data_IF_753599131700
#
_entry.id   IF_753599131700
#
_cell.length_a   1.000
_cell.length_b   1.000
_cell.length_c   1.000
_cell.angle_alpha   90.00
_cell.angle_beta   90.00
_cell.angle_gamma   90.00
#
_symmetry.space_group_name_H-M   'P 1'
#
loop_
_entity.id
_entity.type
_entity.pdbx_description
1 polymer ?
#
# COMPACT_ATOMS: atom_id res chain seq x y z
N UNK A 1 -15.04 -7.95 18.38
CA UNK A 1 -13.91 -8.38 19.58
C UNK A 1 -13.11 -6.85 19.06
N UNK A 2 -12.80 -6.31 19.50
CA UNK A 2 -11.82 -5.17 18.87
C UNK A 2 -10.16 -6.22 19.43
N UNK A 3 -10.14 -5.86 18.16
CA UNK A 3 -8.34 -6.66 18.32
C UNK A 3 -7.45 -5.35 18.30
N UNK A 4 -6.44 -5.58 19.51
CA UNK A 4 -4.96 -4.41 19.15
C UNK A 4 -4.75 -4.61 18.09
N UNK A 5 -4.55 -2.84 17.74
CA UNK A 5 -4.00 -2.71 16.92
C UNK A 5 -2.40 -3.20 16.31
N UNK A 6 -2.53 -3.56 14.82
CA UNK A 6 -1.41 -4.34 14.68
C UNK A 6 0.12 -2.96 14.38
N UNK A 7 1.07 -3.55 14.79
CA UNK A 7 1.88 -2.43 15.44
C UNK A 7 3.48 -2.89 14.67
N UNK A 8 3.62 -4.16 14.13
CA UNK A 8 4.70 -4.50 13.62
C UNK A 8 4.07 -5.47 12.69
N UNK A 9 4.95 -5.95 11.24
CA UNK A 9 5.24 -6.87 9.99
C UNK A 9 4.86 -8.12 11.10
N UNK A 10 5.84 -8.85 11.84
CA UNK A 10 5.40 -9.92 12.76
C UNK A 10 4.17 -10.37 13.21
N UNK A 11 3.39 -9.00 13.43
CA UNK A 11 2.31 -9.15 14.03
C UNK A 11 1.28 -9.09 13.02
N UNK A 12 1.68 -7.94 12.00
CA UNK A 12 0.78 -8.38 10.54
C UNK A 12 1.21 -9.85 10.47
N UNK A 13 2.25 -10.73 9.92
CA UNK A 13 1.99 -11.89 9.49
C UNK A 13 1.42 -12.70 9.77
N UNK A 14 1.34 -12.17 11.40
CA UNK A 14 0.59 -13.75 12.10
C UNK A 14 -1.06 -13.73 12.28
N UNK A 15 -1.44 -12.32 12.15
CA UNK A 15 -2.97 -11.97 11.52
C UNK A 15 -3.31 -12.44 10.04
N UNK A 16 -2.76 -12.20 9.38
CA UNK A 16 -2.84 -12.82 8.07
C UNK A 16 -2.68 -13.82 7.71
N UNK A 17 -2.21 -15.02 8.47
CA UNK A 17 -1.68 -16.68 8.55
C UNK A 17 -3.04 -17.40 9.28
N UNK A 18 -3.77 -16.00 9.81
CA UNK A 18 -4.77 -16.45 10.68
C UNK A 18 -6.09 -16.17 10.11
N UNK A 19 -5.90 -15.76 8.59
CA UNK A 19 -7.32 -15.51 7.88
C UNK A 19 -7.76 -17.03 7.58
N UNK A 20 -9.29 -17.21 7.22
CA UNK A 20 -9.63 -17.82 6.56
C UNK A 20 -9.34 -18.99 5.47
N UNK A 21 -9.05 -17.64 4.38
CA UNK A 21 -8.53 -18.25 2.93
C UNK A 21 -6.99 -17.43 3.03
N UNK A 22 -6.05 -17.91 2.02
CA UNK A 22 -5.01 -16.82 1.65
C UNK A 22 -5.53 -16.09 0.81
N UNK A 23 -4.90 -15.41 0.03
CA UNK A 23 -4.41 -13.76 -0.82
C UNK A 23 -4.29 -14.66 -2.25
N UNK A 24 -4.69 -14.97 -2.75
CA UNK A 24 -4.65 -15.28 -4.67
C UNK A 24 -3.67 -13.98 -5.04
N UNK A 25 -2.28 -14.11 -5.31
CA UNK A 25 -1.44 -13.22 -5.69
C UNK A 25 -1.12 -13.44 -7.25
N UNK A 26 -1.27 -12.51 -8.20
CA UNK A 26 -0.96 -12.97 -9.62
C UNK A 26 0.76 -11.83 -9.87
N UNK A 27 1.79 -12.92 -10.11
CA UNK A 27 2.93 -12.35 -9.91
C UNK A 27 3.17 -11.84 -11.41
N UNK A 28 3.98 -10.96 -11.47
CA UNK A 28 3.77 -10.53 -13.02
C UNK A 28 5.31 -10.79 -13.12
N UNK A 29 6.11 -11.99 -13.84
CA UNK A 29 7.01 -12.34 -14.62
C UNK A 29 8.54 -12.30 -13.26
N UNK A 30 7.97 -13.29 -12.49
CA UNK A 30 9.07 -13.17 -11.60
C UNK A 30 10.21 -14.26 -11.88
N UNK A 31 10.76 -13.41 -12.82
CA UNK A 31 12.15 -14.02 -13.32
C UNK A 31 13.58 -13.96 -12.24
N UNK A 32 13.33 -13.22 -11.42
CA UNK A 32 14.53 -13.07 -10.57
C UNK A 32 14.13 -13.47 -8.87
N UNK A 33 15.57 -13.51 -8.14
CA UNK A 33 15.23 -14.29 -6.93
C UNK A 33 14.67 -14.15 -6.30
N UNK A 34 14.94 -12.33 -5.61
CA UNK A 34 14.54 -11.37 -4.88
C UNK A 34 12.91 -11.20 -4.69
N UNK A 35 12.20 -11.43 -5.92
CA UNK A 35 10.86 -11.39 -6.11
C UNK A 35 10.28 -12.84 -5.62
N UNK A 36 10.79 -13.66 -6.52
CA UNK A 36 10.73 -15.59 -5.82
C UNK A 36 10.60 -15.71 -4.66
N UNK A 37 12.05 -15.59 -3.83
CA UNK A 37 12.14 -15.88 -2.40
C UNK A 37 10.95 -14.95 -1.64
N UNK A 38 11.23 -14.17 -1.71
CA UNK A 38 9.62 -13.00 -0.74
C UNK A 38 8.17 -14.00 -1.07
N UNK A 39 8.01 -14.22 -2.51
CA UNK A 39 6.65 -14.69 -2.58
C UNK A 39 5.98 -16.52 -2.31
N UNK A 40 7.35 -16.79 -2.25
CA UNK A 40 8.04 -17.97 -1.48
C UNK A 40 7.54 -18.15 0.02
N UNK A 41 8.56 -17.04 0.53
CA UNK A 41 7.93 -16.64 2.11
C UNK A 41 6.67 -16.64 2.66
N UNK A 42 6.07 -15.56 1.39
CA UNK A 42 4.70 -15.16 2.30
C UNK A 42 3.68 -16.37 1.82
N UNK A 43 4.03 -17.56 0.91
CA UNK A 43 3.19 -19.20 1.21
C UNK A 43 3.56 -19.65 1.85
N UNK A 44 5.38 -19.60 2.54
CA UNK A 44 5.09 -20.57 3.73
C UNK A 44 4.35 -19.96 5.00
N UNK A 45 4.20 -18.50 5.09
CA UNK A 45 4.18 -18.23 6.28
C UNK A 45 2.31 -17.98 5.93
N UNK A 46 1.84 -18.88 5.13
CA UNK A 46 0.24 -19.53 5.25
C UNK A 46 -0.61 -18.39 4.79
N UNK A 47 -0.19 -17.20 4.39
CA UNK A 47 -1.30 -15.94 3.74
C UNK A 47 -1.30 -15.79 2.34
N UNK A 48 -0.64 -16.78 1.76
CA UNK A 48 -0.49 -16.58 -0.03
C UNK A 48 -0.75 -17.79 -0.66
N UNK A 49 -1.68 -17.53 -2.25
CA UNK A 49 -1.68 -18.31 -2.85
C UNK A 49 -1.34 -17.93 -4.34
N UNK A 50 0.21 -18.49 -4.81
CA UNK A 50 0.50 -17.29 -5.52
C UNK A 50 -0.10 -18.40 -7.02
N UNK A 51 0.35 -17.22 -7.52
CA UNK A 51 -0.14 -17.73 -9.35
C UNK A 51 1.50 -16.92 -10.14
N UNK A 52 2.37 -17.22 -10.71
CA UNK A 52 3.73 -16.96 -11.30
C UNK A 52 3.13 -17.10 -12.77
N UNK A 53 3.35 -15.82 -13.19
CA UNK A 53 3.37 -15.57 -14.67
C UNK A 53 3.90 -15.08 -15.21
N UNK A 54 4.34 -16.03 -16.47
CA UNK A 54 5.68 -15.92 -17.51
C UNK A 54 7.03 -16.55 -16.97
N UNK A 55 8.04 -16.06 -16.99
CA UNK A 55 9.12 -16.54 -16.75
C UNK A 55 9.41 -16.10 -15.16
N UNK A 56 9.89 -17.79 -14.64
CA UNK A 56 9.94 -17.76 -13.26
C UNK A 56 11.60 -18.12 -12.88
N UNK A 57 12.55 -17.51 -11.63
CA UNK A 57 14.08 -18.14 -10.99
C UNK A 57 13.51 -19.50 -10.81
N UNK A 58 13.93 -20.32 -11.97
CA UNK A 58 13.33 -21.86 -11.03
C UNK A 58 14.85 -22.36 -10.12
N UNK A 59 15.82 -21.96 -10.09
CA UNK A 59 16.69 -22.28 -9.28
C UNK A 59 16.16 -22.35 -7.52
N UNK A 60 15.24 -21.33 -7.41
CA UNK A 60 14.12 -21.82 -6.14
C UNK A 60 13.00 -22.31 -6.39
N UNK A 61 12.91 -22.90 -7.46
CA UNK A 61 11.79 -24.02 -7.21
C UNK A 61 12.06 -25.25 -7.25
N UNK A 62 13.22 -25.79 -7.30
CA UNK A 62 13.66 -26.91 -7.86
C UNK A 62 13.06 -27.45 -6.06
N UNK A 63 13.99 -26.63 -4.94
CA UNK A 63 13.57 -27.39 -3.56
C UNK A 63 12.95 -26.83 -2.73
N UNK A 64 11.77 -26.79 -3.31
CA UNK A 64 10.60 -26.30 -2.35
C UNK A 64 10.13 -27.34 -2.32
N UNK A 65 9.07 -27.63 -0.99
CA UNK A 65 8.67 -28.73 0.02
C UNK A 65 7.29 -28.86 -1.11
N UNK A 66 6.62 -30.17 -0.55
CA UNK A 66 5.03 -30.16 -1.70
C UNK A 66 4.25 -29.57 -0.83
N UNK A 67 4.38 -28.92 0.50
CA UNK A 67 3.33 -28.13 0.96
C UNK A 67 3.56 -26.72 0.49
N UNK A 68 4.75 -26.39 0.11
CA UNK A 68 4.67 -25.23 -0.52
C UNK A 68 4.11 -25.12 -1.86
N UNK A 69 4.64 -26.21 -2.55
CA UNK A 69 4.10 -26.68 -3.77
C UNK A 69 2.89 -26.46 -4.50
N UNK A 70 1.98 -26.87 -3.52
CA UNK A 70 0.38 -26.80 -3.23
C UNK A 70 -0.32 -25.35 -3.49
N UNK A 71 0.83 -24.34 -2.92
CA UNK A 71 0.82 -23.29 -3.34
C UNK A 71 0.91 -22.30 -4.13
N UNK A 72 1.30 -22.74 -5.29
CA UNK A 72 2.17 -22.34 -5.94
C UNK A 72 2.23 -22.47 -7.62
N UNK A 73 1.32 -21.48 -8.38
CA UNK A 73 1.10 -22.11 -9.23
C UNK A 73 1.90 -21.07 -10.85
N UNK A 74 2.57 -22.05 -11.60
CA UNK A 74 3.57 -21.54 -12.67
C UNK A 74 2.07 -21.25 -14.05
N UNK A 75 2.14 -20.24 -14.59
CA UNK A 75 1.86 -20.22 -15.99
C UNK A 75 2.21 -19.36 -16.99
N UNK A 76 2.18 -19.97 -18.09
CA UNK A 76 3.56 -19.81 -19.04
C UNK A 76 2.81 -18.62 -19.63
N UNK A 77 3.94 -17.26 -20.35
CA UNK A 77 3.53 -16.58 -21.10
C UNK A 77 4.78 -16.50 -21.91
N UNK A 78 4.21 -15.73 -23.43
CA UNK A 78 5.69 -15.73 -24.49
C UNK A 78 6.73 -14.72 -23.69
N UNK A 79 6.45 -13.63 -22.80
CA UNK A 79 7.55 -12.47 -22.71
C UNK A 79 7.15 -11.80 -21.69
N UNK A 80 7.74 -10.80 -21.42
CA UNK A 80 7.52 -9.97 -20.07
C UNK A 80 5.97 -8.87 -20.01
N UNK A 81 5.93 -8.89 -21.67
CA UNK A 81 4.69 -8.20 -22.03
C UNK A 81 2.94 -8.61 -21.42
N UNK A 82 3.36 -10.24 -22.24
CA UNK A 82 2.31 -11.21 -22.14
C UNK A 82 2.13 -11.81 -20.41
N UNK A 83 2.41 -11.40 -19.67
CA UNK A 83 2.83 -11.99 -18.62
C UNK A 83 2.41 -10.64 -17.78
N UNK A 84 2.72 -9.47 -17.83
CA UNK A 84 1.91 -8.20 -17.45
C UNK A 84 0.40 -8.06 -17.98
N UNK A 85 0.12 -8.40 -18.97
CA UNK A 85 -1.02 -8.17 -19.32
C UNK A 85 -2.10 -9.05 -18.70
N UNK A 86 -1.40 -10.51 -18.83
CA UNK A 86 -2.17 -11.80 -18.06
C UNK A 86 -2.25 -11.87 -16.76
N UNK A 87 -1.30 -11.44 -16.03
CA UNK A 87 -1.35 -10.91 -14.53
C UNK A 87 -2.11 -9.95 -13.86
N UNK A 88 -2.51 -8.73 -15.16
CA UNK A 88 -3.26 -7.47 -14.90
C UNK A 88 -4.53 -8.73 -15.18
N UNK A 89 -5.10 -8.76 -16.13
CA UNK A 89 -6.48 -9.67 -16.51
C UNK A 89 -6.87 -10.57 -15.47
N UNK A 90 -6.16 -11.59 -14.67
CA UNK A 90 -6.12 -12.37 -13.34
C UNK A 90 -6.93 -11.67 -12.47
N UNK A 91 -6.29 -10.87 -11.92
CA UNK A 91 -7.27 -9.77 -11.07
C UNK A 91 -8.47 -9.30 -11.73
N UNK A 92 -8.51 -8.11 -12.61
CA UNK A 92 -9.17 -7.86 -13.37
C UNK A 92 -10.69 -8.82 -13.29
N UNK A 93 -10.51 -9.99 -13.63
CA UNK A 93 -11.76 -11.18 -13.68
C UNK A 93 -11.80 -11.75 -12.53
N UNK A 94 -11.20 -11.16 -11.25
CA UNK A 94 -11.72 -11.94 -9.89
C UNK A 94 -10.62 -13.41 -10.14
N UNK A 95 -9.84 -13.73 -10.39
CA UNK A 95 -8.97 -15.34 -10.47
C UNK A 95 -7.91 -14.84 -9.51
N UNK A 96 -7.57 -13.70 -9.36
CA UNK A 96 -6.28 -12.93 -8.32
C UNK A 96 -6.78 -12.00 -7.40
N UNK A 97 -6.61 -11.79 -6.52
CA UNK A 97 -6.84 -10.82 -5.43
C UNK A 97 -6.22 -9.98 -5.48
N UNK A 98 -5.00 -9.72 -5.67
CA UNK A 98 -3.89 -9.11 -5.52
C UNK A 98 -3.00 -9.02 -7.08
N UNK A 99 -1.96 -8.33 -7.11
CA UNK A 99 -0.95 -7.97 -8.36
C UNK A 99 -0.12 -7.65 -7.81
N UNK A 100 1.35 -8.45 -8.12
CA UNK A 100 3.01 -7.96 -7.44
C UNK A 100 3.22 -8.25 -8.70
N UNK A 101 4.00 -7.00 -8.50
CA UNK A 101 5.52 -6.33 -9.57
C UNK A 101 6.45 -7.43 -9.45
N UNK A 102 7.04 -8.53 -10.88
CA UNK A 102 8.17 -9.32 -10.51
C UNK A 102 9.35 -8.38 -11.66
N UNK A 103 10.11 -8.86 -12.05
CA UNK A 103 11.20 -8.10 -12.70
C UNK A 103 10.32 -7.89 -14.05
N UNK A 104 9.93 -6.53 -13.56
CA UNK A 104 9.38 -5.70 -14.51
C UNK A 104 9.67 -4.29 -14.51
N UNK A 105 9.59 -3.42 -15.55
CA UNK A 105 9.44 -1.86 -15.21
C UNK A 105 8.36 -1.36 -15.19
N UNK A 106 8.64 -0.78 -13.79
CA UNK A 106 7.44 -0.13 -13.18
C UNK A 106 6.39 0.52 -14.24
N UNK A 107 6.48 1.14 -15.40
CA UNK A 107 5.65 2.01 -16.42
C UNK A 107 5.08 1.49 -17.18
N UNK A 108 5.43 0.28 -17.72
CA UNK A 108 5.18 -0.69 -18.22
C UNK A 108 3.97 -1.30 -17.56
N UNK A 109 4.12 -2.20 -16.35
CA UNK A 109 3.01 -2.59 -15.83
C UNK A 109 2.24 -1.37 -15.51
N UNK A 110 2.27 -0.69 -14.99
CA UNK A 110 1.66 0.10 -14.55
C UNK A 110 0.49 0.74 -16.17
N UNK A 111 1.04 0.80 -17.29
CA UNK A 111 0.17 1.01 -18.62
C UNK A 111 -0.90 -0.50 -18.73
N UNK A 112 -0.38 -1.70 -18.23
CA UNK A 112 -0.99 -2.79 -18.29
C UNK A 112 -2.65 -2.42 -17.23
N UNK A 113 -2.09 -2.10 -15.97
CA UNK A 113 -2.88 -1.54 -14.79
C UNK A 113 -3.76 -0.81 -15.35
N UNK A 114 -3.63 0.52 -16.26
CA UNK A 114 -4.58 1.42 -16.63
C UNK A 114 -5.09 1.34 -18.00
N UNK A 115 -4.82 0.04 -18.27
CA UNK A 115 -5.58 -0.29 -19.53
C UNK A 115 -7.25 -0.43 -19.24
N UNK A 116 -7.68 0.33 -20.01
CA UNK A 116 -9.65 0.54 -20.42
C UNK A 116 -10.27 -0.39 -20.73
N UNK A 117 -9.82 -1.47 -21.13
CA UNK A 117 -10.27 -2.75 -21.30
C UNK A 117 -10.37 -3.74 -20.29
N UNK A 118 -9.25 -4.18 -19.75
CA UNK A 118 -8.90 -4.79 -18.84
C UNK A 118 -8.25 -4.72 -17.61
N UNK A 119 -7.52 -3.23 -17.34
CA UNK A 119 -6.90 -2.39 -16.09
C UNK A 119 -8.21 -2.56 -14.75
N UNK A 120 -7.19 -2.03 -13.93
CA UNK A 120 -8.05 -2.52 -12.55
C UNK A 120 -7.84 -0.77 -11.65
N UNK A 121 -8.00 0.07 -12.70
CA UNK A 121 -8.23 1.29 -12.08
C UNK A 121 -9.81 1.54 -12.75
N UNK A 122 -10.65 1.48 -11.84
CA UNK A 122 -12.41 2.02 -11.86
C UNK A 122 -11.86 3.41 -12.54
N UNK A 123 -13.08 4.00 -12.94
CA UNK A 123 -13.69 4.78 -13.60
C UNK A 123 -14.02 5.94 -12.68
N UNK A 124 -13.07 7.05 -13.24
CA UNK A 124 -12.52 8.19 -11.99
C UNK A 124 -11.64 7.98 -10.55
N UNK A 125 -11.41 6.38 -10.47
CA UNK A 125 -10.55 5.90 -9.75
C UNK A 125 -8.96 6.71 -9.65
N UNK A 126 -8.31 6.62 -8.17
CA UNK A 126 -7.23 7.73 -8.31
C UNK A 126 -6.57 6.10 -7.89
N UNK A 127 -5.27 6.35 -8.91
CA UNK A 127 -4.35 4.91 -8.35
C UNK A 127 -2.71 5.91 -7.36
N UNK A 128 -3.03 5.89 -6.35
CA UNK A 128 -1.81 6.32 -5.23
C UNK A 128 -0.90 5.23 -4.73
N UNK A 129 -0.02 5.71 -3.88
CA UNK A 129 0.98 4.42 -3.89
C UNK A 129 0.90 4.71 -2.12
N UNK A 130 0.34 3.78 -0.86
CA UNK A 130 0.89 3.72 0.49
C UNK A 130 1.66 2.61 1.23
N UNK A 131 2.99 3.73 1.74
CA UNK A 131 3.63 2.87 2.43
C UNK A 131 3.59 2.52 3.48
N UNK A 132 4.24 1.32 4.33
CA UNK A 132 3.96 1.19 5.75
C UNK A 132 5.08 0.60 5.93
N UNK A 133 5.72 1.33 6.78
CA UNK A 133 7.00 1.50 7.72
C UNK A 133 6.94 1.06 9.06
N UNK A 134 7.86 -0.24 9.54
CA UNK A 134 8.28 -0.10 10.77
C UNK A 134 9.31 0.78 11.75
N UNK A 135 8.55 1.54 12.16
CA UNK A 135 9.82 2.67 12.81
C UNK A 135 9.93 2.23 14.70
N UNK A 136 11.03 1.50 14.82
CA UNK A 136 11.31 0.82 15.75
C UNK A 136 11.07 1.72 17.24
N UNK A 137 11.81 3.01 17.21
CA UNK A 137 11.81 4.42 18.11
C UNK A 137 10.60 4.77 18.48
N UNK A 138 9.31 4.30 17.76
CA UNK A 138 7.84 4.68 17.81
C UNK A 138 7.05 3.30 18.07
N UNK A 139 7.54 2.02 18.01
CA UNK A 139 7.36 0.94 18.01
C UNK A 139 5.92 0.79 17.43
N UNK A 140 6.07 0.51 16.23
CA UNK A 140 4.64 0.96 15.39
C UNK A 140 4.84 1.20 13.68
N UNK A 141 4.10 0.81 13.07
CA UNK A 141 3.86 0.92 11.80
C UNK A 141 3.42 2.33 11.60
N UNK A 142 4.01 3.03 10.69
CA UNK A 142 3.46 3.82 9.85
C UNK A 142 3.58 4.23 8.58
N UNK A 143 1.84 4.52 8.42
CA UNK A 143 2.05 4.50 6.65
C UNK A 143 2.24 6.19 6.11
N UNK A 144 2.85 5.91 5.47
CA UNK A 144 3.12 7.50 4.30
C UNK A 144 2.17 7.21 2.87
N UNK A 145 1.96 8.48 2.30
CA UNK A 145 1.15 8.40 0.90
C UNK A 145 1.39 9.45 0.47
N UNK A 146 1.25 10.22 -0.84
CA UNK A 146 1.85 9.14 -1.76
C UNK A 146 3.95 9.06 -1.85
N UNK A 147 4.59 8.55 -2.18
CA UNK A 147 5.53 8.14 -1.94
C UNK A 147 6.35 7.83 -3.31
N UNK A 148 5.49 7.42 -4.44
CA UNK A 148 6.37 6.92 -5.61
C UNK A 148 4.98 7.09 -6.76
N UNK A 149 3.88 7.51 -6.76
CA UNK A 149 3.33 7.68 -7.87
C UNK A 149 2.66 8.66 -8.36
N UNK A 150 2.26 9.55 -7.09
CA UNK A 150 1.73 11.35 -7.81
C UNK A 150 2.62 12.59 -7.01
N UNK A 151 3.60 13.19 -8.07
CA UNK A 151 4.52 14.10 -7.17
C UNK A 151 3.86 14.77 -7.04
N UNK A 152 2.92 15.81 -7.59
CA UNK A 152 1.90 16.92 -7.67
C UNK A 152 0.71 15.89 -7.32
N UNK A 153 0.40 16.05 -6.38
CA UNK A 153 -1.46 15.37 -6.40
C UNK A 153 -2.26 17.16 -6.60
N UNK A 154 -3.58 16.57 -6.98
CA UNK A 154 -4.37 17.30 -7.06
C UNK A 154 -5.50 17.32 -5.74
N UNK A 155 -5.97 18.56 -5.70
CA UNK A 155 -6.94 18.47 -4.35
C UNK A 155 -7.44 17.03 -3.96
N UNK A 156 -8.28 16.56 -5.30
CA UNK A 156 -9.21 15.29 -5.40
C UNK A 156 -8.17 14.40 -5.43
N UNK A 157 -6.73 13.95 -5.64
CA UNK A 157 -5.64 12.94 -5.64
C UNK A 157 -6.01 12.88 -3.75
N UNK A 158 -5.38 14.33 -3.65
CA UNK A 158 -5.19 14.11 -2.02
C UNK A 158 -6.45 13.39 -1.11
N UNK A 159 -7.40 13.67 -1.44
CA UNK A 159 -8.63 12.99 -1.20
C UNK A 159 -8.85 12.05 -1.35
N UNK A 160 -8.41 11.22 -2.07
CA UNK A 160 -8.34 9.97 -1.92
C UNK A 160 -7.10 9.45 -1.49
N UNK A 161 -5.87 9.95 -1.62
CA UNK A 161 -4.49 9.52 -0.25
C UNK A 161 -5.08 9.12 0.96
N UNK A 162 -5.52 10.44 1.45
CA UNK A 162 -6.37 10.24 2.73
C UNK A 162 -7.40 9.29 3.05
N UNK A 163 -7.83 9.02 2.11
CA UNK A 163 -9.21 8.40 1.88
C UNK A 163 -8.20 6.76 2.28
N UNK A 164 -7.36 6.34 1.20
CA UNK A 164 -6.90 5.01 1.43
C UNK A 164 -6.10 4.77 2.34
N UNK A 165 -5.07 5.62 3.27
CA UNK A 165 -4.47 5.36 4.01
C UNK A 165 -4.85 5.48 4.93
N UNK A 166 -6.22 6.42 5.55
CA UNK A 166 -7.34 6.13 6.78
C UNK A 166 -8.22 4.55 6.64
N UNK A 167 -8.19 4.14 5.56
CA UNK A 167 -9.14 2.28 5.53
C UNK A 167 -7.51 1.84 5.81
N UNK A 168 -6.99 1.74 4.99
CA UNK A 168 -5.54 0.55 5.76
C UNK A 168 -4.98 0.97 7.01
N UNK A 169 -5.30 2.25 7.61
CA UNK A 169 -4.99 2.16 8.97
C UNK A 169 -6.26 1.59 9.75
N UNK A 170 -7.45 1.40 9.42
CA UNK A 170 -8.65 0.91 10.19
C UNK A 170 -8.49 -0.81 9.88
N UNK A 171 -8.11 -1.04 8.49
CA UNK A 171 -7.70 -2.15 8.24
C UNK A 171 -6.61 -2.86 9.62
N UNK A 172 -5.46 -2.20 9.78
CA UNK A 172 -4.52 -2.18 11.03
C UNK A 172 -5.15 -2.52 12.36
N UNK A 173 -6.11 -2.21 12.47
CA UNK A 173 -7.36 -2.33 13.76
C UNK A 173 -7.11 -1.18 14.59
N UNK A 174 -6.41 0.20 13.73
CA UNK A 174 -6.69 1.61 14.37
C UNK A 174 -8.26 2.14 14.23
N UNK A 175 -8.49 2.68 15.60
CA UNK A 175 -9.53 2.37 15.52
C UNK A 175 -10.11 4.51 14.86
N UNK A 176 -8.52 4.87 15.18
CA UNK A 176 -9.16 6.24 15.51
C UNK A 176 -7.39 6.58 14.40
N UNK A 177 -6.96 6.83 13.16
CA UNK A 177 -6.15 7.15 13.02
C UNK A 177 -5.79 8.94 12.85
N UNK A 178 -4.38 9.21 13.26
CA UNK A 178 -3.78 10.26 13.30
C UNK A 178 -2.77 10.47 12.06
N UNK A 179 -3.40 11.23 10.90
CA UNK A 179 -2.67 11.87 10.17
C UNK A 179 -2.30 13.10 10.10
N UNK A 180 -0.95 13.59 9.48
CA UNK A 180 0.05 14.58 9.45
C UNK A 180 -0.05 15.01 7.87
N UNK A 181 -1.00 16.40 7.77
CA UNK A 181 -0.65 16.43 6.05
C UNK A 181 0.80 17.66 6.39
N UNK A 182 1.86 16.77 5.36
CA UNK A 182 3.51 17.54 5.87
C UNK A 182 3.54 18.23 4.62
N UNK A 183 4.44 19.10 5.29
CA UNK A 183 5.03 20.55 5.00
C UNK A 183 5.70 21.01 5.39
N UNK A 184 6.67 21.91 4.86
CA UNK A 184 7.99 22.33 5.69
C UNK A 184 7.86 23.65 5.95
N UNK A 185 6.61 23.63 6.09
CA UNK A 185 5.77 25.20 7.21
C UNK A 185 4.30 24.94 7.76
N UNK A 186 4.47 25.22 8.82
CA UNK A 186 2.86 25.05 9.70
C UNK A 186 1.82 25.93 9.85
N UNK A 187 2.18 26.80 8.62
CA UNK A 187 1.10 27.93 8.33
C UNK A 187 0.33 27.65 7.09
N UNK A 188 -1.06 27.97 7.45
CA UNK A 188 -1.66 27.96 6.13
C UNK A 188 -1.48 29.40 5.24
N UNK A 189 -1.15 29.38 4.44
CA UNK A 189 -0.88 30.70 3.48
C UNK A 189 -0.93 30.33 2.14
N UNK A 190 -1.70 31.44 1.51
CA UNK A 190 -1.72 31.82 -0.22
C UNK A 190 -0.54 31.70 -0.61
N UNK A 191 0.86 31.85 -0.36
CA UNK A 191 1.65 31.64 -0.86
C UNK A 191 2.41 30.47 -1.19
N UNK A 192 1.91 29.54 -0.33
CA UNK A 192 1.65 28.23 -0.69
C UNK A 192 0.22 27.00 -0.59
N UNK A 193 -0.06 27.57 -2.00
CA UNK A 193 -1.83 26.94 -1.89
C UNK A 193 -2.10 25.29 -1.07
N UNK A 194 -1.28 24.40 -1.38
CA UNK A 194 -1.03 23.39 -1.10
C UNK A 194 -1.74 23.55 0.82
N UNK A 195 -0.86 24.53 1.08
CA UNK A 195 -2.15 24.45 2.58
C UNK A 195 -3.03 25.05 2.85
N UNK A 196 -3.66 25.60 1.87
CA UNK A 196 -5.10 25.69 1.90
C UNK A 196 -5.90 24.47 1.31
N UNK A 197 -5.47 23.38 0.78
CA UNK A 197 -6.28 22.57 0.29
C UNK A 197 -6.23 21.69 1.86
N UNK A 198 -5.18 21.69 2.55
CA UNK A 198 -4.81 20.87 3.58
C UNK A 198 -6.02 21.46 4.92
N UNK A 199 -6.27 23.00 5.06
CA UNK A 199 -7.09 23.31 5.79
C UNK A 199 -8.53 22.53 5.39
N UNK A 200 -8.61 22.73 3.91
CA UNK A 200 -10.28 22.39 3.97
C UNK A 200 -9.86 20.71 4.13
N UNK A 201 -8.79 19.75 3.89
CA UNK A 201 -9.07 17.71 4.28
C UNK A 201 -9.41 18.20 5.39
N UNK A 202 -8.72 18.84 6.66
CA UNK A 202 -8.86 18.92 8.33
C UNK A 202 -10.14 19.53 8.39
N UNK A 203 -10.84 20.38 7.71
CA UNK A 203 -12.22 20.14 7.59
C UNK A 203 -13.39 19.60 7.43
N UNK A 204 -12.98 19.10 6.19
CA UNK A 204 -13.80 17.53 5.71
C UNK A 204 -13.81 16.64 6.78
N UNK A 205 -12.41 16.18 7.38
CA UNK A 205 -12.27 15.11 8.50
C UNK A 205 -13.12 15.56 9.68
N UNK A 206 -13.13 16.52 9.92
CA UNK A 206 -13.51 17.02 11.45
C UNK A 206 -15.36 17.00 11.55
N UNK A 207 -15.69 16.79 9.44
CA UNK A 207 -17.01 16.75 9.69
C UNK A 207 -17.73 15.30 9.45
N UNK A 208 -16.52 14.47 9.43
CA UNK A 208 -16.90 12.97 9.39
C UNK A 208 -16.74 11.97 7.91
N UNK A 209 -16.18 12.80 7.15
CA UNK A 209 -16.59 12.62 5.53
C UNK A 209 -15.32 11.44 5.10
N UNK A 210 -14.22 11.22 6.10
CA UNK A 210 -13.45 10.24 6.21
C UNK A 210 -13.50 9.33 7.26
N UNK A 211 -14.71 8.92 7.84
CA UNK A 211 -14.74 8.49 8.92
C UNK A 211 -14.30 8.89 10.67
N UNK A 212 -13.72 7.95 11.25
CA UNK A 212 -13.20 8.15 12.25
C UNK A 212 -11.62 8.83 11.96
N UNK A 213 -11.42 9.25 11.70
CA UNK A 213 -9.61 10.28 12.01
C UNK A 213 -9.12 11.35 12.67
N UNK A 214 -8.43 11.62 12.77
CA UNK A 214 -7.61 12.87 13.21
C UNK A 214 -6.75 13.01 12.21
N UNK A 215 -7.11 14.65 11.75
CA UNK A 215 -6.34 14.99 10.50
C UNK A 215 -5.75 16.50 11.23
N UNK A 216 -4.62 16.41 11.03
CA UNK A 216 -3.98 17.61 11.54
C UNK A 216 -2.41 18.09 10.20
N UNK A 217 -2.03 19.32 10.20
CA UNK A 217 -1.48 19.88 9.63
C UNK A 217 -1.69 21.23 9.01
N UNK A 218 -0.98 22.11 8.07
CA UNK A 218 0.46 21.54 7.64
C UNK A 218 0.87 21.70 9.01
N UNK A 219 2.16 20.56 8.97
CA UNK A 219 3.22 20.25 9.83
C UNK A 219 4.02 19.63 8.99
N UNK A 220 5.84 20.10 9.51
CA UNK A 220 6.63 19.54 9.52
C UNK A 220 6.93 18.00 10.05
N UNK A 221 7.23 17.16 9.09
CA UNK A 221 8.02 16.05 9.92
C UNK A 221 8.53 15.34 11.18
N UNK A 222 8.84 16.31 11.94
CA UNK A 222 9.79 16.60 13.21
C UNK A 222 7.95 16.97 14.19
N UNK A 223 7.67 17.76 14.03
CA UNK A 223 6.20 17.85 14.69
C UNK A 223 5.93 16.60 14.39
N UNK A 224 5.33 15.97 13.25
CA UNK A 224 3.99 15.06 13.46
C UNK A 224 4.16 13.70 13.73
N UNK A 225 5.83 13.79 14.19
CA UNK A 225 6.47 12.08 14.57
C UNK A 225 6.51 12.52 15.76
N UNK A 226 7.20 13.26 16.62
CA UNK A 226 7.81 13.86 18.06
C UNK A 226 6.93 15.30 18.76
N UNK A 227 6.34 14.50 20.24
CA UNK A 227 6.03 16.17 20.81
C UNK A 227 7.12 16.64 21.22
N UNK A 228 8.12 16.55 21.25
CA UNK A 228 8.86 17.70 21.12
C UNK A 228 9.26 18.50 20.48
N UNK A 229 9.08 17.89 18.97
CA UNK A 229 9.15 18.89 17.56
C UNK A 229 8.22 19.89 17.73
N UNK A 230 6.74 19.69 18.42
CA UNK A 230 5.93 20.34 18.61
C UNK A 230 6.13 21.96 19.83
N UNK A 231 6.34 21.28 20.74
CA UNK A 231 7.47 22.13 21.77
C UNK A 231 8.11 23.31 21.26
N UNK A 232 9.55 22.60 20.68
CA UNK A 232 10.30 23.39 20.33
C UNK A 232 9.94 24.84 19.25
N UNK A 233 8.72 24.14 18.35
CA UNK A 233 7.71 25.32 17.60
C UNK A 233 6.70 25.92 18.43
N UNK A 234 6.62 25.53 19.41
CA UNK A 234 5.64 26.34 20.34
C UNK A 234 4.19 26.11 19.82
N UNK A 235 3.98 25.01 19.01
CA UNK A 235 2.60 24.41 18.13
C UNK A 235 1.66 23.68 19.23
N UNK A 236 1.09 23.64 18.69
CA UNK A 236 -0.50 22.19 19.54
C UNK A 236 -0.48 22.10 18.44
N UNK A 237 -1.01 20.68 18.75
CA UNK A 237 -1.85 19.60 17.70
C UNK A 237 -2.33 18.53 18.37
N UNK A 238 -3.54 18.07 17.63
CA UNK A 238 -4.34 17.39 18.03
C UNK A 238 -4.08 15.48 18.05
#
# INVERSE_FOLDING_TARGET
MSSSPIRSFEQLHHHLAQLPSRCRVAVAHPADAHTLQAVLEAVQLGFVDAFLVGEVYAPLLENISSEIAAWVHHIPASDAGAAMQQAVQMVHDGEADALMKGLVNTDDLLRHVLNKNYGLRQEGGVISHVAAFHLPQLERIVLMSDVAVIPYPSPEQRRAQLTYATALAHQLGIETPRVALLHFCEKVSEKFPITLDYAALKEEANKGVFGKVIVDGPLDLLCSLSPQGLTDKHLTSV
#
